data_IF_696874836825
#
_entry.id   IF_696874836825
#
_cell.length_a   1.000
_cell.length_b   1.000
_cell.length_c   1.000
_cell.angle_alpha   90.00
_cell.angle_beta   90.00
_cell.angle_gamma   90.00
#
_symmetry.space_group_name_H-M   'P 1'
#
loop_
_entity.id
_entity.type
_entity.pdbx_description
1 polymer ?
#
# COMPACT_ATOMS: atom_id res chain seq x y z
N UNK A 1 9.68 -6.46 -20.47
CA UNK A 1 9.68 -5.44 -18.92
C UNK A 1 7.65 -5.40 -18.41
N UNK A 2 7.62 -6.42 -17.29
CA UNK A 2 5.79 -7.05 -16.81
C UNK A 2 6.38 -5.72 -16.15
N UNK A 3 5.07 -5.26 -16.34
CA UNK A 3 3.83 -4.27 -15.62
C UNK A 3 3.15 -5.12 -14.91
N UNK A 4 2.82 -4.67 -13.52
CA UNK A 4 1.57 -5.06 -12.57
C UNK A 4 1.16 -3.66 -12.17
N UNK A 5 -0.54 -3.57 -12.32
CA UNK A 5 -1.04 -2.64 -11.82
C UNK A 5 -2.69 -3.22 -10.86
N UNK A 6 -2.54 -2.53 -9.52
CA UNK A 6 -3.96 -2.66 -8.99
C UNK A 6 -4.29 -1.41 -8.26
N UNK A 7 -5.70 -1.16 -8.11
CA UNK A 7 -6.02 -0.40 -7.41
C UNK A 7 -7.02 -0.76 -6.48
N UNK A 8 -7.07 0.13 -5.13
CA UNK A 8 -8.40 0.11 -4.15
C UNK A 8 -8.77 1.25 -4.04
N UNK A 9 -10.00 1.40 -3.85
CA UNK A 9 -10.88 2.45 -2.92
C UNK A 9 -10.51 3.07 -2.02
N UNK A 10 -11.06 4.39 -1.80
CA UNK A 10 -10.58 4.90 -0.05
C UNK A 10 -12.61 4.86 0.02
N UNK A 11 -12.75 5.24 1.16
CA UNK A 11 -13.91 3.99 2.23
C UNK A 11 -14.52 5.60 2.92
N UNK A 12 -15.67 5.64 3.29
CA UNK A 12 -16.27 6.79 4.12
C UNK A 12 -17.18 5.60 5.37
N UNK A 13 -17.25 6.38 6.41
CA UNK A 13 -17.96 5.40 7.08
C UNK A 13 -19.18 6.12 7.28
N UNK A 14 -20.86 6.12 6.95
CA UNK A 14 -21.78 6.25 7.07
C UNK A 14 -22.63 6.52 8.39
N UNK A 15 -22.06 5.40 9.22
CA UNK A 15 -23.01 5.26 10.75
C UNK A 15 -21.96 4.62 11.60
N UNK A 16 -22.09 5.35 12.72
CA UNK A 16 -21.16 4.11 13.89
C UNK A 16 -19.97 4.50 13.64
N UNK A 17 -19.30 5.96 13.81
CA UNK A 17 -18.11 6.19 13.64
C UNK A 17 -17.56 5.92 15.33
N UNK A 18 -18.21 6.62 15.80
CA UNK A 18 -17.98 6.69 18.06
C UNK A 18 -18.66 4.93 17.75
N UNK A 19 -19.63 4.59 17.60
CA UNK A 19 -20.06 3.24 18.10
C UNK A 19 -19.39 2.06 17.63
N UNK A 20 -18.70 1.66 16.52
CA UNK A 20 -17.63 0.75 16.57
C UNK A 20 -16.47 0.74 17.67
N UNK A 21 -15.98 2.13 18.02
CA UNK A 21 -15.22 1.81 19.26
C UNK A 21 -15.60 1.29 20.87
N UNK A 22 -16.85 1.34 21.01
CA UNK A 22 -17.65 0.48 22.16
C UNK A 22 -18.32 -0.96 21.48
N UNK A 23 -17.94 -1.40 20.29
CA UNK A 23 -17.91 -3.08 19.89
C UNK A 23 -19.57 -2.86 19.07
N UNK A 24 -19.54 -1.82 18.91
CA UNK A 24 -21.17 -1.63 18.23
C UNK A 24 -21.21 -2.11 17.20
N UNK A 25 -22.03 -2.00 16.00
CA UNK A 25 -21.65 -2.09 14.28
C UNK A 25 -21.71 -0.65 13.68
N UNK A 26 -20.83 -0.91 12.38
CA UNK A 26 -20.44 0.57 11.78
C UNK A 26 -20.82 0.32 10.20
N UNK A 27 -21.26 1.17 9.99
CA UNK A 27 -21.69 1.04 8.15
C UNK A 27 -20.31 1.38 7.15
N UNK A 28 -19.62 1.21 6.56
CA UNK A 28 -18.64 1.75 5.82
C UNK A 28 -18.86 1.69 4.26
N UNK A 29 -18.68 2.29 3.43
CA UNK A 29 -19.59 2.25 1.94
C UNK A 29 -17.79 2.89 1.14
N UNK A 30 -17.51 1.73 -0.25
CA UNK A 30 -16.06 2.05 -0.87
C UNK A 30 -16.98 3.70 -1.64
N UNK A 31 -15.46 4.68 -1.68
CA UNK A 31 -15.89 5.60 -2.67
C UNK A 31 -15.20 5.57 -3.86
N UNK A 32 -15.53 4.85 -5.19
CA UNK A 32 -14.78 4.40 -5.94
C UNK A 32 -14.23 5.53 -6.68
N UNK A 33 -14.75 7.44 -6.65
CA UNK A 33 -14.40 8.06 -7.57
C UNK A 33 -12.83 8.52 -7.07
N UNK A 34 -12.37 8.20 -5.49
CA UNK A 34 -11.04 8.32 -4.56
C UNK A 34 -10.18 7.20 -4.35
N UNK A 35 -9.35 6.86 -5.09
CA UNK A 35 -8.65 5.64 -5.26
C UNK A 35 -7.06 5.49 -4.81
N UNK A 36 -6.42 4.80 -4.22
CA UNK A 36 -5.30 4.46 -4.40
C UNK A 36 -4.41 3.39 -5.17
N UNK A 37 -3.42 3.61 -6.62
CA UNK A 37 -2.74 3.60 -7.13
C UNK A 37 -1.71 2.61 -7.22
N UNK A 38 -1.37 1.16 -7.18
CA UNK A 38 0.28 0.95 -6.98
C UNK A 38 0.26 0.36 -8.98
N UNK A 39 1.74 0.71 -8.76
CA UNK A 39 2.57 -0.09 -10.11
C UNK A 39 3.47 -0.23 -9.74
N UNK A 40 3.61 -2.02 -10.12
CA UNK A 40 4.90 -2.90 -9.81
C UNK A 40 5.90 -2.98 -11.45
N UNK A 41 6.93 -2.93 -11.18
CA UNK A 41 7.68 -2.73 -12.47
C UNK A 41 8.83 -3.42 -11.29
N UNK A 42 9.68 -4.00 -12.36
CA UNK A 42 10.96 -4.80 -12.61
C UNK A 42 12.04 -3.53 -11.86
N UNK A 43 12.76 -3.79 -10.76
CA UNK A 43 13.84 -2.84 -10.30
C UNK A 43 15.26 -3.47 -10.81
N UNK A 44 16.46 -2.53 -10.64
CA UNK A 44 17.71 -3.07 -11.21
C UNK A 44 17.84 -4.04 -10.28
N UNK A 45 19.26 -4.50 -10.99
CA UNK A 45 19.24 -6.24 -10.36
C UNK A 45 20.41 -5.46 -8.42
N UNK A 46 19.93 -5.84 -7.51
CA UNK A 46 20.45 -5.73 -6.15
C UNK A 46 19.75 -4.34 -5.39
N UNK A 47 18.72 -3.97 -6.78
CA UNK A 47 17.81 -2.42 -5.53
C UNK A 47 17.31 -2.96 -4.92
N UNK A 48 17.06 -4.11 -4.28
CA UNK A 48 15.87 -4.66 -3.47
C UNK A 48 14.17 -4.04 -4.09
N UNK A 49 13.74 -4.16 -2.79
CA UNK A 49 12.02 -3.58 -2.91
C UNK A 49 12.02 -1.71 -2.88
N UNK A 50 11.85 -1.17 -3.67
CA UNK A 50 11.76 0.77 -3.07
C UNK A 50 10.37 0.58 -3.42
N UNK A 51 9.72 1.48 -2.65
CA UNK A 51 8.58 2.37 -3.02
C UNK A 51 8.22 3.38 -2.95
N UNK A 52 7.81 4.08 -3.85
CA UNK A 52 7.69 5.59 -4.34
C UNK A 52 6.02 6.30 -3.86
N UNK A 53 5.85 6.72 -2.92
CA UNK A 53 4.44 7.34 -2.87
C UNK A 53 4.48 8.73 -2.94
N UNK A 54 4.22 8.79 -4.58
CA UNK A 54 4.03 10.45 -4.79
C UNK A 54 3.78 11.69 -4.19
N UNK A 55 2.24 11.62 -3.26
CA UNK A 55 1.86 12.34 -3.44
C UNK A 55 2.50 13.08 -1.78
N UNK A 56 2.78 12.19 -0.97
CA UNK A 56 4.01 12.24 0.41
C UNK A 56 5.22 12.80 -0.20
N UNK A 57 5.48 12.78 -1.75
CA UNK A 57 7.10 12.87 -1.89
C UNK A 57 8.39 11.95 -1.11
N UNK A 58 7.82 10.71 -1.01
CA UNK A 58 8.31 9.74 0.24
C UNK A 58 9.01 8.17 -0.90
N UNK A 59 10.03 7.90 -1.01
CA UNK A 59 11.06 7.01 -1.07
C UNK A 59 11.55 6.03 -0.04
N UNK A 60 11.17 4.67 -0.21
CA UNK A 60 11.36 3.87 1.01
C UNK A 60 12.01 2.92 0.24
N UNK A 61 13.08 2.51 0.22
CA UNK A 61 13.57 0.96 0.84
C UNK A 61 13.23 0.25 1.52
N UNK A 62 13.36 -1.10 1.28
CA UNK A 62 12.62 -1.78 1.99
C UNK A 62 13.92 -2.50 3.56
N UNK A 63 14.85 -2.37 3.06
CA UNK A 63 15.93 -2.83 3.52
C UNK A 63 16.29 -1.89 5.04
N UNK A 64 15.89 -0.37 4.37
CA UNK A 64 16.08 1.30 5.32
C UNK A 64 14.95 1.20 6.55
N UNK A 65 13.82 1.22 5.43
CA UNK A 65 12.45 2.04 6.41
C UNK A 65 11.74 0.35 7.22
N UNK A 66 12.35 0.82 8.84
CA UNK A 66 11.74 -0.31 9.82
C UNK A 66 10.40 -0.47 10.07
N UNK A 67 10.32 1.03 10.47
CA UNK A 67 9.26 1.78 10.78
C UNK A 67 7.50 2.15 9.86
N UNK A 68 7.98 2.59 9.01
CA UNK A 68 7.16 2.88 8.01
C UNK A 68 5.92 1.93 7.22
N UNK A 69 4.85 1.98 7.57
CA UNK A 69 3.30 1.67 7.56
C UNK A 69 3.69 0.77 5.75
N UNK A 70 3.79 1.53 4.79
CA UNK A 70 4.18 1.10 3.50
C UNK A 70 4.99 -0.34 3.21
N UNK A 71 6.33 0.08 4.09
CA UNK A 71 7.12 -0.87 4.46
C UNK A 71 7.09 -1.92 4.87
N UNK A 72 6.20 -2.17 6.35
CA UNK A 72 5.77 -3.11 7.05
C UNK A 72 4.97 -4.12 6.13
N UNK A 73 3.59 -3.47 5.72
CA UNK A 73 2.75 -3.97 4.51
C UNK A 73 3.29 -4.69 3.90
N UNK A 74 4.48 -4.33 2.76
CA UNK A 74 5.16 -4.82 1.93
C UNK A 74 5.90 -6.20 1.96
N UNK A 75 6.38 -6.21 3.70
CA UNK A 75 7.69 -7.26 4.30
C UNK A 75 5.87 -8.46 4.81
N UNK A 76 5.32 -8.02 5.41
CA UNK A 76 4.03 -8.58 5.92
C UNK A 76 3.64 -9.52 4.38
N UNK A 77 3.30 -9.41 3.33
CA UNK A 77 3.14 -10.09 2.25
C UNK A 77 3.86 -10.69 1.73
N UNK A 78 5.33 -10.41 1.68
CA UNK A 78 6.83 -11.02 1.30
C UNK A 78 6.50 -12.11 2.22
N UNK A 79 6.44 -12.44 3.52
CA UNK A 79 6.64 -13.27 4.61
C UNK A 79 5.47 -13.96 4.42
N UNK A 80 4.29 -13.54 4.07
CA UNK A 80 3.25 -14.83 3.69
C UNK A 80 3.30 -15.15 3.03
N UNK A 81 4.13 -15.11 1.41
CA UNK A 81 4.30 -15.64 0.28
C UNK A 81 5.58 -16.22 0.56
N UNK A 82 6.25 -16.16 1.75
CA UNK A 82 7.27 -17.13 1.90
C UNK A 82 8.56 -16.81 1.00
N UNK A 83 8.31 -15.71 0.22
CA UNK A 83 9.79 -15.17 -0.97
C UNK A 83 10.37 -13.97 -0.40
N UNK A 84 11.90 -14.48 -0.78
CA UNK A 84 12.72 -13.14 -0.76
C UNK A 84 12.20 -11.94 -1.24
N UNK A 85 13.03 -10.94 -0.48
CA UNK A 85 13.20 -9.75 -1.34
C UNK A 85 13.39 -9.62 -2.94
N UNK A 86 12.45 -8.99 -3.33
CA UNK A 86 12.75 -8.88 -4.89
C UNK A 86 13.08 -7.64 -5.59
N UNK A 87 14.10 -7.80 -6.15
CA UNK A 87 14.49 -6.34 -7.31
C UNK A 87 12.90 -6.10 -7.97
N UNK A 88 12.18 -5.09 -6.99
CA UNK A 88 11.07 -4.20 -7.88
C UNK A 88 10.67 -3.02 -7.37
N UNK A 89 10.13 -2.15 -7.69
CA UNK A 89 9.52 -0.75 -8.05
C UNK A 89 8.31 -0.62 -7.91
N UNK A 90 7.58 -0.15 -6.84
CA UNK A 90 6.19 0.17 -6.60
C UNK A 90 6.41 1.21 -6.50
N UNK A 91 5.29 2.10 -7.52
CA UNK A 91 5.12 3.42 -7.68
C UNK A 91 3.59 3.61 -6.99
N UNK A 92 3.39 4.41 -6.11
CA UNK A 92 2.03 4.37 -5.77
C UNK A 92 1.57 6.36 -5.72
N UNK A 93 0.39 6.40 -5.99
CA UNK A 93 -0.03 7.21 -6.67
C UNK A 93 -1.70 7.30 -6.30
N UNK A 94 -1.86 8.58 -5.71
CA UNK A 94 -3.40 8.16 -4.88
C UNK A 94 -4.01 9.51 -5.06
N UNK A 95 -5.66 9.63 -5.24
CA UNK A 95 -6.18 10.45 -5.42
C UNK A 95 -7.22 10.94 -3.96
N UNK A 96 -6.81 10.07 -2.87
CA UNK A 96 -7.20 10.43 -1.76
C UNK A 96 -6.77 11.43 -0.88
#
# INVERSE_FOLDING_TARGET
MKITRAAAPGKVILFGEHAVVYGQPALAVPVHDLQAQATVREGTPGSGLIIEARELNLTLSLAEAAEEGLAMAARLVLEKLGVEEPDVRITIESGI
#
